data_IF_064823614620
#
_entry.id   IF_064823614620
#
_cell.length_a   1.000
_cell.length_b   1.000
_cell.length_c   1.000
_cell.angle_alpha   90.00
_cell.angle_beta   90.00
_cell.angle_gamma   90.00
#
_symmetry.space_group_name_H-M   'P 1'
#
loop_
_entity.id
_entity.type
_entity.pdbx_description
1 polymer ?
#
# COMPACT_ATOMS: atom_id res chain seq x y z
N UNK A 1 16.63 -10.55 23.20
CA UNK A 1 15.85 -9.77 22.22
C UNK A 1 16.23 -10.65 20.35
N UNK A 2 15.32 -10.60 19.59
CA UNK A 2 15.64 -11.40 18.67
C UNK A 2 16.79 -11.09 18.05
N UNK A 3 17.60 -10.33 18.14
CA UNK A 3 19.32 -10.09 17.80
C UNK A 3 20.28 -10.79 18.64
N UNK A 4 20.16 -10.60 19.95
CA UNK A 4 20.87 -12.08 20.99
C UNK A 4 20.63 -13.36 20.92
N UNK A 5 19.69 -14.02 19.91
CA UNK A 5 19.62 -15.62 20.06
C UNK A 5 19.67 -15.63 18.63
N UNK A 6 19.89 -14.92 17.95
CA UNK A 6 19.79 -15.39 16.39
C UNK A 6 20.98 -14.44 15.61
N UNK A 7 21.48 -13.68 16.43
CA UNK A 7 23.06 -12.93 15.93
C UNK A 7 22.10 -11.80 14.60
N UNK A 8 20.98 -11.34 14.74
CA UNK A 8 20.41 -11.45 12.90
C UNK A 8 21.24 -9.72 13.73
N UNK A 9 21.99 -10.05 12.19
CA UNK A 9 22.49 -7.78 12.24
C UNK A 9 21.72 -8.02 10.48
N UNK A 10 20.78 -6.51 10.18
CA UNK A 10 20.78 -6.12 9.10
C UNK A 10 20.97 -4.60 9.14
N UNK A 11 20.72 -4.23 7.36
CA UNK A 11 20.87 -2.82 7.77
C UNK A 11 19.75 -2.02 6.85
N UNK A 12 19.72 -0.99 6.45
CA UNK A 12 19.13 -0.29 5.63
C UNK A 12 19.49 0.04 4.18
N UNK A 13 19.08 -0.41 3.11
CA UNK A 13 19.66 0.65 1.91
C UNK A 13 18.68 1.33 0.87
N UNK A 14 19.08 2.27 0.47
CA UNK A 14 18.40 2.94 -0.70
C UNK A 14 19.08 2.37 -2.17
N UNK A 15 18.26 2.28 -2.72
CA UNK A 15 19.00 1.64 -4.49
C UNK A 15 17.76 2.63 -5.37
N UNK A 16 18.06 3.23 -6.17
CA UNK A 16 17.53 3.48 -7.55
C UNK A 16 16.81 2.15 -8.20
N UNK A 17 15.34 2.34 -8.50
CA UNK A 17 14.41 1.06 -8.96
C UNK A 17 13.47 0.79 -9.36
N UNK A 18 12.28 0.23 -9.95
CA UNK A 18 11.03 0.45 -10.15
C UNK A 18 9.86 0.57 -9.17
N UNK A 19 9.61 1.59 -9.20
CA UNK A 19 8.19 2.00 -8.52
C UNK A 19 7.27 2.13 -8.81
N UNK A 20 6.16 2.21 -7.72
CA UNK A 20 5.09 3.48 -8.12
C UNK A 20 4.66 4.20 -7.79
N UNK A 21 5.01 5.34 -8.28
CA UNK A 21 4.95 6.65 -6.95
C UNK A 21 3.45 7.31 -7.33
N UNK A 22 2.69 7.76 -6.15
CA UNK A 22 1.69 8.31 -5.49
C UNK A 22 1.71 9.63 -5.43
N UNK A 23 0.89 10.28 -6.55
CA UNK A 23 0.66 11.48 -6.56
C UNK A 23 -0.35 12.18 -6.67
N UNK A 24 -1.06 13.15 -6.36
CA UNK A 24 -1.66 13.80 -6.84
C UNK A 24 -2.29 13.96 -8.31
N UNK A 25 -4.04 13.11 -8.60
CA UNK A 25 -4.37 13.49 -9.92
C UNK A 25 -4.40 14.74 -10.50
N UNK A 26 -4.15 15.38 -11.61
CA UNK A 26 -4.53 16.65 -11.85
C UNK A 26 -5.84 16.86 -11.70
N UNK A 27 -6.42 15.93 -11.61
CA UNK A 27 -8.40 16.37 -10.94
C UNK A 27 -8.37 16.86 -9.78
N UNK A 28 -7.31 16.87 -8.75
CA UNK A 28 -7.00 17.54 -7.60
C UNK A 28 -7.68 16.00 -6.23
N UNK A 29 -6.89 16.61 -5.55
CA UNK A 29 -7.75 15.59 -4.35
C UNK A 29 -8.75 15.38 -3.96
N UNK A 30 -9.48 14.06 -3.90
CA UNK A 30 -10.57 14.04 -2.96
C UNK A 30 -10.96 13.44 -2.21
N UNK A 31 -10.10 13.03 -1.49
CA UNK A 31 -10.14 12.38 0.31
C UNK A 31 -10.36 13.59 1.47
N UNK A 32 -10.78 13.28 2.14
CA UNK A 32 -10.98 14.42 3.22
C UNK A 32 -10.10 14.21 4.50
N UNK A 33 -9.27 15.36 4.68
CA UNK A 33 -8.04 15.61 5.99
C UNK A 33 -9.08 15.03 7.05
N UNK A 34 -8.46 14.33 7.73
CA UNK A 34 -8.96 14.22 9.75
C UNK A 34 -7.81 14.87 10.48
N UNK A 35 -8.31 15.16 10.97
CA UNK A 35 -7.24 15.58 12.23
C UNK A 35 -7.51 15.34 13.92
N UNK A 36 -8.80 14.45 13.61
CA UNK A 36 -8.25 14.16 14.81
C UNK A 36 -7.98 13.21 15.44
N UNK A 37 -7.83 12.71 16.94
CA UNK A 37 -6.88 12.49 17.89
C UNK A 37 -6.81 10.61 17.02
N UNK A 38 -5.08 10.47 17.41
CA UNK A 38 -5.08 9.22 16.84
C UNK A 38 -5.76 7.52 18.06
N UNK A 39 -6.52 7.13 17.56
CA UNK A 39 -6.46 5.93 18.09
C UNK A 39 -6.38 4.30 17.40
N UNK A 40 -6.25 3.43 18.23
CA UNK A 40 -5.99 1.76 18.15
C UNK A 40 -6.87 1.47 17.17
N UNK A 41 -7.41 1.65 16.22
CA UNK A 41 -8.50 1.41 15.12
C UNK A 41 -8.10 1.08 14.04
N UNK A 42 -8.26 -0.48 13.53
CA UNK A 42 -7.45 -0.44 12.08
C UNK A 42 -7.86 0.46 11.22
N UNK A 43 -7.15 1.49 10.59
CA UNK A 43 -7.72 2.41 9.75
C UNK A 43 -8.30 1.78 8.20
N UNK A 44 -7.76 0.90 7.94
CA UNK A 44 -8.56 0.73 6.38
C UNK A 44 -9.07 -0.56 6.88
N UNK A 45 -10.26 -0.41 6.45
CA UNK A 45 -11.24 -2.28 6.56
C UNK A 45 -12.37 -1.88 5.55
N UNK A 46 -12.82 -3.34 5.55
CA UNK A 46 -13.96 -3.66 4.47
C UNK A 46 -13.80 -4.33 3.04
N UNK A 47 -14.05 -4.94 2.77
CA UNK A 47 -13.89 -5.78 1.33
C UNK A 47 -13.44 -5.07 0.18
N UNK A 48 -13.21 -5.90 -0.79
CA UNK A 48 -12.62 -4.20 -1.84
C UNK A 48 -14.01 -3.34 -3.08
N UNK A 49 -14.90 -3.94 -2.50
CA UNK A 49 -16.27 -3.46 -3.23
C UNK A 49 -16.80 -2.33 -2.17
N UNK A 50 -16.23 -2.30 -1.25
CA UNK A 50 -16.32 -1.12 -0.15
C UNK A 50 -15.15 -0.57 0.77
N UNK A 51 -14.37 -0.59 0.71
CA UNK A 51 -13.19 -0.38 1.66
C UNK A 51 -13.40 1.11 2.23
N UNK A 52 -13.41 1.20 3.40
CA UNK A 52 -13.42 2.13 4.20
C UNK A 52 -11.83 2.50 4.74
N UNK A 53 -11.43 3.63 4.41
CA UNK A 53 -10.18 4.53 4.88
C UNK A 53 -10.88 5.71 6.50
N UNK A 54 -10.54 5.26 7.69
CA UNK A 54 -10.56 6.46 8.55
C UNK A 54 -9.36 6.66 9.02
N UNK A 55 -9.16 7.68 8.90
CA UNK A 55 -7.93 8.72 9.62
C UNK A 55 -6.54 7.73 9.13
N UNK A 56 -6.24 7.64 7.86
CA UNK A 56 -5.46 6.98 7.52
C UNK A 56 -3.93 7.95 6.99
N UNK A 57 -3.08 7.31 7.78
CA UNK A 57 -1.74 8.00 7.39
C UNK A 57 -1.00 7.65 5.75
N UNK A 58 -0.47 9.04 5.17
CA UNK A 58 -0.19 8.50 3.86
C UNK A 58 0.87 7.53 3.67
N UNK A 59 1.61 7.08 4.42
CA UNK A 59 2.44 5.96 4.64
C UNK A 59 2.20 4.89 4.98
N UNK A 60 0.98 4.53 5.72
CA UNK A 60 0.20 3.34 5.53
C UNK A 60 -0.78 3.24 4.34
N UNK A 61 -1.34 4.43 3.57
CA UNK A 61 -2.14 4.09 2.15
C UNK A 61 -1.17 3.68 1.23
N UNK A 62 0.01 3.74 1.28
CA UNK A 62 1.47 3.56 0.78
C UNK A 62 1.72 1.76 0.93
N UNK A 63 1.76 1.41 2.33
CA UNK A 63 1.56 0.04 2.56
C UNK A 63 0.91 -1.10 2.09
N UNK A 64 -0.59 -0.30 2.15
CA UNK A 64 -1.71 -0.94 1.78
C UNK A 64 -2.15 -1.17 0.55
N UNK A 65 -1.22 0.30 -0.32
CA UNK A 65 -1.44 -0.31 -1.79
C UNK A 65 -0.49 -1.23 -2.27
N UNK A 66 0.42 -1.69 -1.74
CA UNK A 66 1.62 -2.57 -1.64
C UNK A 66 0.80 -3.85 -1.47
N UNK A 67 -0.09 -4.10 -0.83
CA UNK A 67 -0.33 -5.22 -0.29
C UNK A 67 -1.60 -5.22 -1.60
N UNK A 68 -2.09 -4.57 -1.79
CA UNK A 68 -3.26 -4.80 -3.09
C UNK A 68 -2.48 -5.04 -4.57
N UNK A 69 -1.18 -4.60 -4.79
CA UNK A 69 -0.66 -4.58 -5.82
C UNK A 69 0.49 -6.44 -5.67
N UNK A 70 -0.15 -6.98 -4.29
CA UNK A 70 0.83 -7.82 -4.21
C UNK A 70 1.39 -8.88 -5.14
N UNK A 71 0.68 -8.58 -7.27
CA UNK A 71 1.55 -9.68 -8.00
C UNK A 71 2.44 -8.92 -8.55
N UNK A 72 2.87 -7.47 -8.32
CA UNK A 72 3.66 -6.48 -8.72
C UNK A 72 5.00 -6.07 -7.51
N UNK A 73 6.24 -6.74 -8.15
CA UNK A 73 7.88 -5.97 -6.94
C UNK A 73 7.45 -4.41 -7.24
N UNK A 74 6.80 -3.69 -7.82
CA UNK A 74 6.95 -2.34 -7.67
C UNK A 74 6.67 -2.03 -6.32
N UNK A 75 7.47 -1.41 -5.06
CA UNK A 75 6.82 -0.45 -3.68
C UNK A 75 6.38 0.70 -4.18
N UNK A 76 5.38 0.94 -3.86
CA UNK A 76 4.32 2.60 -3.68
C UNK A 76 4.65 3.27 -2.94
N UNK A 77 5.24 4.26 -3.61
CA UNK A 77 6.22 5.36 -2.54
C UNK A 77 5.26 6.64 -2.87
N UNK A 78 5.20 7.52 -1.36
CA UNK A 78 4.51 8.68 -1.47
C UNK A 78 5.06 9.28 -2.07
N UNK A 79 4.97 10.28 -3.15
CA UNK A 79 5.02 11.37 -4.02
C UNK A 79 4.51 12.54 -4.05
N UNK A 80 3.04 12.36 -2.92
CA UNK A 80 2.03 13.12 -3.02
C UNK A 80 2.38 14.80 -2.53
N UNK A 81 3.46 14.78 -1.44
CA UNK A 81 4.04 15.77 -0.93
C UNK A 81 2.38 15.59 0.18
N UNK A 82 2.18 15.27 0.83
CA UNK A 82 0.91 14.89 1.72
C UNK A 82 1.44 14.26 2.72
N UNK A 83 1.24 14.84 3.87
CA UNK A 83 1.67 14.23 5.15
C UNK A 83 0.73 14.25 6.40
N UNK A 84 -0.31 14.51 6.05
CA UNK A 84 -1.32 14.27 7.11
C UNK A 84 -2.32 12.92 6.39
N UNK A 85 -3.32 13.14 7.70
CA UNK A 85 -4.28 11.86 8.11
C UNK A 85 -5.79 11.82 6.98
N UNK A 86 -6.46 10.80 5.90
CA UNK A 86 -7.24 11.10 5.14
C UNK A 86 -8.46 9.93 5.44
N UNK A 87 -9.73 10.41 5.19
CA UNK A 87 -10.84 9.59 5.21
C UNK A 87 -11.01 9.29 3.76
N UNK A 88 -11.37 8.15 3.22
CA UNK A 88 -12.17 8.19 1.88
C UNK A 88 -13.09 6.50 2.12
N UNK A 89 -13.06 6.52 1.10
CA UNK A 89 -13.73 5.27 0.36
C UNK A 89 -13.57 5.16 -1.17
N UNK A 90 -13.06 3.90 -0.90
CA UNK A 90 -12.97 3.50 -2.71
C UNK A 90 -13.67 2.02 -2.53
N UNK A 91 -13.75 1.09 -4.34
CA UNK A 91 -14.58 0.23 -4.36
C UNK A 91 -13.68 0.24 -6.13
N UNK A 92 -13.14 -1.12 -5.97
CA UNK A 92 -12.25 -1.81 -6.88
C UNK A 92 -11.94 -2.90 -6.79
N UNK A 93 -11.81 -3.42 -8.40
CA UNK A 93 -12.04 -5.29 -8.85
C UNK A 93 -11.06 -5.41 -7.85
N UNK A 94 -10.78 -6.73 -7.33
CA UNK A 94 -9.37 -7.06 -6.41
C UNK A 94 -7.98 -7.76 -7.37
N UNK A 95 -7.30 -7.57 -7.10
CA UNK A 95 -6.14 -7.95 -7.85
C UNK A 95 -6.61 -9.74 -7.33
N UNK A 96 -6.33 -10.58 -8.26
CA UNK A 96 -6.39 -11.95 -8.06
C UNK A 96 -4.95 -12.57 -7.84
N UNK A 97 -5.04 -13.61 -7.13
CA UNK A 97 -3.64 -14.63 -7.50
C UNK A 97 -3.01 -15.07 -8.39
N UNK A 98 -2.18 -15.67 -8.56
CA UNK A 98 -1.53 -16.11 -10.26
C UNK A 98 -2.69 -17.44 -10.36
N UNK A 99 -2.96 -17.62 -11.45
CA UNK A 99 -3.36 -19.51 -11.41
C UNK A 99 -5.20 -18.91 -11.20
N UNK A 100 -5.56 -17.75 -10.78
CA UNK A 100 -7.42 -17.90 -10.48
C UNK A 100 -7.87 -16.93 -11.90
N UNK A 101 -8.98 -17.31 -12.02
CA UNK A 101 -9.38 -16.79 -13.30
C UNK A 101 -10.37 -15.95 -13.09
N UNK A 102 -10.74 -14.80 -13.51
CA UNK A 102 -11.38 -13.34 -13.18
C UNK A 102 -12.83 -13.86 -13.40
N UNK A 103 -13.00 -15.32 -14.39
CA UNK A 103 -14.66 -15.57 -14.09
C UNK A 103 -15.37 -16.20 -13.17
N UNK A 104 -14.18 -16.16 -12.06
CA UNK A 104 -14.40 -16.89 -10.67
C UNK A 104 -14.98 -15.56 -9.81
N UNK A 105 -14.95 -14.34 -10.56
CA UNK A 105 -15.38 -13.10 -9.37
C UNK A 105 -16.65 -13.51 -9.58
N UNK A 106 -17.47 -12.82 -8.40
CA UNK A 106 -18.90 -12.71 -8.44
C UNK A 106 -18.90 -11.48 -9.33
N UNK A 107 -20.02 -11.43 -9.97
CA UNK A 107 -20.57 -10.24 -11.07
C UNK A 107 -20.75 -9.02 -10.70
N UNK A 108 -20.92 -8.38 -9.23
CA UNK A 108 -20.14 -7.19 -8.40
C UNK A 108 -19.12 -7.07 -8.53
N UNK A 109 -18.01 -7.76 -8.88
CA UNK A 109 -16.74 -7.43 -9.00
C UNK A 109 -16.02 -6.88 -10.04
N UNK A 110 -16.76 -7.55 -11.35
CA UNK A 110 -16.53 -7.19 -12.51
C UNK A 110 -16.56 -6.02 -13.26
N UNK A 111 -17.56 -5.03 -13.11
CA UNK A 111 -18.29 -3.83 -13.44
C UNK A 111 -17.62 -2.58 -12.55
N UNK A 112 -16.54 -3.18 -11.30
CA UNK A 112 -16.05 -2.06 -10.42
C UNK A 112 -14.63 -1.50 -11.38
N UNK A 113 -14.38 -0.31 -11.00
CA UNK A 113 -13.14 -0.24 -11.80
C UNK A 113 -11.52 -0.78 -11.40
N UNK A 114 -10.40 -1.11 -12.20
CA UNK A 114 -8.98 -1.57 -11.71
C UNK A 114 -8.61 -0.08 -10.50
N UNK A 115 -7.94 -0.37 -9.93
CA UNK A 115 -7.41 0.35 -8.37
C UNK A 115 -6.67 1.48 -9.46
N UNK A 116 -6.23 1.34 -10.00
CA UNK A 116 -5.74 2.64 -10.53
C UNK A 116 -6.20 3.85 -11.42
N UNK A 117 -8.03 3.16 -11.79
CA UNK A 117 -8.96 4.14 -12.13
C UNK A 117 -9.56 4.46 -10.76
N UNK A 118 -10.17 3.37 -10.03
CA UNK A 118 -10.42 3.48 -8.44
C UNK A 118 -9.57 4.88 -7.65
N UNK A 119 -8.00 4.94 -7.46
CA UNK A 119 -7.26 5.44 -7.25
C UNK A 119 -7.89 7.75 -7.64
N UNK A 120 -7.72 7.89 -9.61
CA UNK A 120 -7.99 8.55 -9.72
C UNK A 120 -9.11 8.94 -9.72
N UNK A 121 -10.05 8.49 -10.01
CA UNK A 121 -11.62 8.75 -9.73
C UNK A 121 -12.19 9.01 -8.42
N UNK A 122 -11.93 7.97 -7.35
CA UNK A 122 -13.22 8.25 -6.13
C UNK A 122 -11.61 9.00 -5.16
N UNK A 123 -10.11 9.36 -5.33
CA UNK A 123 -9.34 9.30 -4.29
C UNK A 123 -8.95 10.79 -4.63
N UNK A 124 -8.67 11.20 -6.09
CA UNK A 124 -7.73 12.06 -6.46
C UNK A 124 -6.32 11.72 -6.28
N UNK A 125 -5.74 10.51 -6.52
CA UNK A 125 -4.66 10.66 -6.56
C UNK A 125 -4.45 9.29 -7.58
N UNK A 126 -3.44 9.00 -7.94
CA UNK A 126 -2.62 8.53 -9.33
C UNK A 126 -1.20 7.61 -8.84
N UNK A 127 -1.28 6.57 -9.27
CA UNK A 127 -0.06 5.55 -9.11
C UNK A 127 0.42 5.47 -10.50
N UNK A 128 2.12 5.64 -10.63
CA UNK A 128 2.85 6.14 -11.80
C UNK A 128 3.70 5.00 -11.61
N UNK A 129 4.23 4.38 -12.93
CA UNK A 129 5.54 3.99 -12.50
C UNK A 129 5.99 4.43 -12.67
N UNK A 130 7.53 4.69 -12.06
CA UNK A 130 9.10 5.31 -12.71
C UNK A 130 9.55 4.76 -11.96
N UNK A 131 11.24 5.26 -11.86
CA UNK A 131 11.99 4.93 -11.31
C UNK A 131 12.15 5.43 -10.08
N UNK A 132 12.79 5.27 -9.10
CA UNK A 132 12.53 5.94 -7.97
C UNK A 132 13.15 5.11 -6.68
N UNK A 133 13.49 5.79 -5.37
CA UNK A 133 14.49 5.17 -4.28
C UNK A 133 13.20 4.23 -3.80
N UNK A 134 14.33 2.88 -3.37
CA UNK A 134 13.52 1.60 -2.90
C UNK A 134 14.13 2.04 -1.55
N UNK A 135 13.42 1.45 -0.74
CA UNK A 135 14.48 0.48 0.52
C UNK A 135 13.84 -0.48 0.86
N UNK A 136 15.28 -0.95 0.92
CA UNK A 136 15.49 -2.27 1.21
C UNK A 136 16.00 -2.55 2.99
N UNK A 137 15.97 -3.52 3.27
CA UNK A 137 15.77 -4.17 4.98
C UNK A 137 17.07 -5.78 4.60
N UNK A 138 18.24 -5.22 4.27
CA UNK A 138 19.66 -6.12 3.98
C UNK A 138 19.29 -6.95 5.43
N UNK A 139 19.52 -8.22 5.60
CA UNK A 139 19.77 -9.09 6.46
C UNK A 139 21.54 -9.23 5.93
N UNK A 140 22.28 -8.63 7.04
CA UNK A 140 23.65 -8.96 6.76
C UNK A 140 23.80 -10.54 7.11
N UNK A 141 23.29 -10.65 8.77
CA UNK A 141 23.93 -12.25 9.28
C UNK A 141 22.83 -12.33 10.19
N UNK A 142 22.74 -13.87 9.83
CA UNK A 142 21.67 -14.17 11.01
C UNK A 142 22.04 -15.79 11.16
N UNK A 143 21.94 -16.55 12.29
CA UNK A 143 22.69 -17.50 13.34
C UNK A 143 21.32 -18.57 13.53
N UNK A 144 21.23 -19.57 13.42
CA UNK A 144 20.85 -21.00 14.31
C UNK A 144 20.79 -20.27 15.77
N UNK A 145 19.82 -20.14 16.47
CA UNK A 145 19.70 -20.34 17.62
C UNK A 145 20.53 -21.65 18.68
N UNK A 146 20.88 -21.15 20.03
CA UNK A 146 21.82 -22.35 20.65
C UNK A 146 20.48 -23.12 21.22
N UNK A 147 20.38 -24.04 21.19
CA UNK A 147 19.49 -25.41 21.93
C UNK A 147 18.62 -24.37 23.66
N UNK A 148 17.71 -24.60 23.88
CA UNK A 148 17.21 -23.96 25.14
C UNK A 148 17.46 -24.89 26.24
#
# INVERSE_FOLDING_TARGET
MLADRFGLKFHKETKEGPIYALTIDPAGLKMKANTTPQDFNIPVNGPPEHVVGTRVPMNYLCWWLGQVLQNDERPVVNMAGLDGNYDFTVAFTPVLPPGVSADNLSENFRDLPSIFTALREQMGLKLQPQKGPVEYYVIDHVERPSAN
#
